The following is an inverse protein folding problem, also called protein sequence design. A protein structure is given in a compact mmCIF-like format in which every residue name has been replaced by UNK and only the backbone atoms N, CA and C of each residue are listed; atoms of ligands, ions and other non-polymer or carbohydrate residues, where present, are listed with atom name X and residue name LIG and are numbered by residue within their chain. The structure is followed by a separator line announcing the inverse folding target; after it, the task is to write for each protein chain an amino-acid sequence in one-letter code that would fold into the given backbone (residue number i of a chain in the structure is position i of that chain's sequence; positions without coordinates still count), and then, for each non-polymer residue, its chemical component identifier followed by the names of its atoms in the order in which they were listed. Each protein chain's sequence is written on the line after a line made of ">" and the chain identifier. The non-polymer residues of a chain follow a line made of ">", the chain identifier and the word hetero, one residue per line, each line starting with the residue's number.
data_IF_385389637243
#
_entry.id   IF_385389637243
#
_cell.length_a   1.000
_cell.length_b   1.000
_cell.length_c   1.000
_cell.angle_alpha   90.00
_cell.angle_beta   90.00
_cell.angle_gamma   90.00
#
_symmetry.space_group_name_H-M   'P 1'
#
loop_
_entity.id
_entity.type
_entity.pdbx_description
1 polymer ?
#
# COMPACT_ATOMS: atom_id res chain seq x y z
N UNK A 1 -34.86 8.96 -6.46
CA UNK A 1 -33.91 9.36 -7.08
C UNK A 1 -32.95 10.00 -6.06
N UNK A 2 -31.21 9.47 -6.98
CA UNK A 2 -29.66 9.64 -6.02
C UNK A 2 -29.19 11.34 -6.85
N UNK A 3 -29.01 11.74 -5.90
CA UNK A 3 -28.36 12.90 -5.98
C UNK A 3 -26.71 13.08 -5.76
N UNK A 4 -26.16 13.54 -7.12
CA UNK A 4 -24.47 13.30 -6.91
C UNK A 4 -23.75 14.07 -5.94
N UNK A 5 -22.83 14.33 -5.15
CA UNK A 5 -22.53 15.03 -3.69
C UNK A 5 -21.23 15.24 -4.36
N UNK A 6 -20.63 15.01 -5.23
CA UNK A 6 -18.71 14.55 -5.11
C UNK A 6 -18.45 13.52 -5.64
N UNK A 7 -17.15 13.74 -6.26
CA UNK A 7 -16.02 12.69 -7.24
C UNK A 7 -15.52 11.84 -6.12
N UNK A 8 -15.21 10.67 -6.16
CA UNK A 8 -13.99 9.86 -5.57
C UNK A 8 -12.92 9.16 -6.43
N UNK A 9 -11.97 8.77 -6.09
CA UNK A 9 -10.97 8.12 -6.85
C UNK A 9 -10.45 7.61 -5.91
N UNK A 10 -9.27 6.69 -6.28
CA UNK A 10 -8.08 6.14 -5.75
C UNK A 10 -6.58 5.66 -6.06
N UNK A 11 -5.31 5.62 -6.19
CA UNK A 11 -4.63 5.84 -6.55
C UNK A 11 -3.98 4.94 -6.80
N UNK A 12 -4.21 3.90 -5.83
CA UNK A 12 -3.80 2.63 -5.87
C UNK A 12 -2.57 2.47 -4.58
N UNK A 13 -2.53 1.20 -3.66
CA UNK A 13 -1.79 1.34 -2.12
C UNK A 13 -0.33 1.69 -2.86
N UNK A 14 0.29 2.46 -1.62
CA UNK A 14 1.25 2.52 -1.68
C UNK A 14 1.94 3.37 -2.48
N UNK A 15 1.33 4.71 -3.18
CA UNK A 15 1.58 5.52 -4.51
C UNK A 15 2.69 6.48 -3.90
N UNK A 16 3.73 5.90 -4.66
CA UNK A 16 4.87 6.85 -4.76
C UNK A 16 4.93 7.88 -5.80
N UNK A 17 4.20 7.64 -6.33
CA UNK A 17 4.68 8.68 -7.84
C UNK A 17 3.28 9.66 -7.51
N UNK A 18 4.04 11.06 -7.45
CA UNK A 18 2.74 12.59 -7.42
C UNK A 18 2.40 12.31 -8.97
N UNK A 19 3.03 11.84 -10.16
CA UNK A 19 2.20 11.95 -11.72
C UNK A 19 1.14 11.57 -11.43
N UNK A 20 0.76 9.99 -10.64
CA UNK A 20 -0.45 9.45 -10.76
C UNK A 20 -1.97 10.23 -9.79
N UNK A 21 -1.31 10.97 -8.94
CA UNK A 21 -1.92 12.02 -8.25
C UNK A 21 -2.34 12.82 -9.38
N UNK A 22 -1.54 13.81 -9.40
CA UNK A 22 -1.53 15.09 -10.62
C UNK A 22 -2.77 13.94 -11.94
N UNK A 23 -2.27 13.36 -12.43
CA UNK A 23 -3.46 12.46 -13.51
C UNK A 23 -5.22 12.35 -12.72
N UNK A 24 -4.80 11.77 -11.92
CA UNK A 24 -6.25 11.09 -10.84
C UNK A 24 -6.94 12.44 -11.05
N UNK A 25 -6.34 13.74 -10.12
CA UNK A 25 -6.71 15.39 -9.77
C UNK A 25 -7.55 15.89 -11.26
N UNK A 26 -6.72 15.88 -11.66
CA UNK A 26 -7.01 16.20 -13.40
C UNK A 26 -8.04 15.74 -14.02
N UNK A 27 -8.36 14.10 -14.17
CA UNK A 27 -9.22 13.54 -14.83
C UNK A 27 -10.61 13.91 -13.93
N UNK A 28 -10.49 13.56 -12.55
CA UNK A 28 -11.78 14.11 -11.39
C UNK A 28 -12.18 15.63 -12.05
N UNK A 29 -11.11 17.24 -12.03
CA UNK A 29 -11.37 18.11 -12.06
C UNK A 29 -12.53 17.85 -13.75
N UNK A 30 -11.70 17.74 -14.56
CA UNK A 30 -12.87 17.40 -15.69
C UNK A 30 -13.70 17.35 -15.42
N UNK A 31 -14.02 15.60 -14.99
CA UNK A 31 -15.83 14.92 -14.71
C UNK A 31 -16.27 16.17 -13.93
N UNK A 32 -15.91 17.05 -12.92
CA UNK A 32 -16.39 17.81 -12.22
C UNK A 32 -16.98 18.99 -12.61
N UNK A 33 -16.24 20.00 -14.01
CA UNK A 33 -16.86 20.75 -14.14
C UNK A 33 -17.67 20.53 -15.23
N UNK A 34 -17.42 18.90 -15.84
CA UNK A 34 -18.84 18.84 -16.96
C UNK A 34 -20.44 18.99 -15.96
N UNK A 35 -20.41 18.38 -14.56
CA UNK A 35 -21.25 18.24 -14.22
C UNK A 35 -21.87 19.44 -13.80
N UNK A 36 -20.92 20.53 -12.99
CA UNK A 36 -21.13 22.13 -12.86
C UNK A 36 -22.14 22.50 -14.07
N UNK A 37 -20.77 22.68 -15.25
CA UNK A 37 -21.67 23.01 -16.86
C UNK A 37 -23.07 22.33 -17.16
N UNK A 38 -24.12 21.61 -16.42
CA UNK A 38 -25.24 20.94 -16.61
C UNK A 38 -25.66 21.29 -15.33
N UNK A 39 -25.70 22.08 -14.76
CA UNK A 39 -26.17 22.32 -13.59
C UNK A 39 -26.32 21.84 -12.04
N UNK A 40 -25.32 20.53 -12.23
CA UNK A 40 -25.04 19.87 -11.10
C UNK A 40 -24.30 20.43 -10.04
N UNK A 41 -24.12 20.88 -8.74
CA UNK A 41 -23.78 21.42 -7.80
C UNK A 41 -23.57 20.01 -6.93
N UNK A 42 -21.80 20.10 -6.90
CA UNK A 42 -21.14 18.75 -6.28
C UNK A 42 -20.33 19.81 -4.82
N UNK A 43 -20.32 19.19 -4.11
CA UNK A 43 -19.20 20.02 -2.86
C UNK A 43 -18.17 19.34 -2.06
N UNK A 44 -17.88 18.00 -2.73
CA UNK A 44 -17.20 16.68 -2.50
C UNK A 44 -16.14 16.53 -3.63
N UNK A 45 -14.71 16.44 -2.65
CA UNK A 45 -13.55 15.60 -3.28
C UNK A 45 -12.89 14.71 -3.02
N UNK A 46 -12.97 13.43 -2.56
CA UNK A 46 -12.40 12.29 -1.97
C UNK A 46 -11.61 11.84 -3.01
N UNK A 47 -10.18 11.72 -2.41
CA UNK A 47 -8.66 12.03 -3.31
C UNK A 47 -8.55 10.41 -2.76
N UNK A 48 -9.39 9.46 -1.79
CA UNK A 48 -9.18 8.38 -1.43
C UNK A 48 -7.94 7.86 -0.54
N UNK A 49 -7.15 6.56 -0.78
CA UNK A 49 -6.08 6.37 0.52
C UNK A 49 -4.86 5.89 -0.89
N UNK A 50 -4.05 5.70 -0.56
CA UNK A 50 -2.89 4.70 -1.31
C UNK A 50 -1.56 5.96 -1.06
N UNK A 51 -1.71 6.65 0.07
CA UNK A 51 -0.43 7.13 1.10
C UNK A 51 0.20 6.24 1.12
N UNK A 52 1.67 6.49 0.78
CA UNK A 52 3.04 5.74 0.77
C UNK A 52 3.35 5.82 2.69
N UNK A 53 3.28 4.61 3.27
CA UNK A 53 3.94 4.79 4.46
C UNK A 53 5.40 3.84 4.22
N UNK A 54 5.95 3.22 5.83
CA UNK A 54 7.37 2.41 5.65
C UNK A 54 7.54 1.24 5.92
N UNK A 55 7.30 0.58 5.20
CA UNK A 55 7.85 -1.16 5.54
C UNK A 55 9.37 -0.93 5.29
N UNK A 56 10.03 -0.34 5.04
CA UNK A 56 11.68 0.06 4.77
C UNK A 56 12.73 1.32 5.29
N UNK A 57 13.95 1.77 5.15
CA UNK A 57 14.07 2.56 4.68
C UNK A 57 14.12 3.97 4.40
N UNK A 58 12.56 3.81 4.01
CA UNK A 58 12.77 4.82 2.94
C UNK A 58 11.35 5.97 3.79
N UNK A 59 11.80 7.45 3.90
CA UNK A 59 11.18 7.83 4.84
C UNK A 59 10.33 9.05 3.43
N UNK A 60 9.53 9.12 3.20
CA UNK A 60 8.18 9.94 2.57
C UNK A 60 8.14 11.14 3.38
N UNK A 61 8.59 12.27 2.88
CA UNK A 61 8.30 13.89 3.72
C UNK A 61 6.57 13.70 3.12
N UNK A 62 6.17 13.47 4.72
CA UNK A 62 4.37 13.63 4.04
C UNK A 62 3.82 14.96 4.16
N UNK A 63 4.63 16.18 4.60
CA UNK A 63 4.14 17.42 4.46
C UNK A 63 4.93 18.15 3.27
N UNK A 64 5.54 17.72 2.34
CA UNK A 64 5.81 18.04 1.22
C UNK A 64 5.14 17.05 0.02
N UNK A 65 4.98 15.81 0.49
CA UNK A 65 4.25 14.88 -0.21
C UNK A 65 2.59 15.78 -0.23
N UNK A 66 2.07 15.77 0.58
CA UNK A 66 0.24 16.28 0.71
C UNK A 66 0.53 17.92 -0.09
N UNK A 67 1.72 18.80 0.58
CA UNK A 67 1.40 19.81 -0.43
C UNK A 67 1.51 20.07 -1.58
N UNK A 68 2.16 18.88 -2.02
CA UNK A 68 2.22 18.60 -3.98
C UNK A 68 0.97 18.43 -4.42
N UNK A 69 -0.04 17.37 -3.53
CA UNK A 69 -1.39 17.15 -3.45
C UNK A 69 -2.25 18.40 -3.54
N UNK A 70 -2.02 19.06 -2.49
CA UNK A 70 -2.83 20.33 -2.24
C UNK A 70 -2.67 21.25 -3.59
N UNK A 71 -1.05 21.42 -4.06
CA UNK A 71 -0.89 22.37 -5.27
C UNK A 71 -1.73 21.59 -6.76
N UNK A 72 -1.82 20.52 -6.61
CA UNK A 72 -2.31 20.04 -7.87
C UNK A 72 -3.77 19.89 -7.94
N UNK A 73 -4.47 20.08 -7.07
CA UNK A 73 -5.96 20.16 -6.72
C UNK A 73 -6.04 21.15 -6.80
N UNK A 74 -5.26 22.46 -6.52
CA UNK A 74 -5.44 24.05 -6.27
C UNK A 74 -5.30 24.30 -7.86
N UNK A 75 -4.45 23.76 -8.52
CA UNK A 75 -4.13 24.06 -9.99
C UNK A 75 -5.24 23.69 -11.04
N UNK A 76 -5.73 22.42 -10.64
CA UNK A 76 -6.77 21.76 -11.94
C UNK A 76 -7.82 22.08 -11.67
N UNK A 77 -8.68 22.60 -10.11
CA UNK A 77 -9.61 22.98 -10.38
C UNK A 77 -10.09 24.73 -9.91
N UNK A 78 -8.92 25.13 -9.41
CA UNK A 78 -9.27 26.40 -9.78
C UNK A 78 -9.89 27.33 -9.03
N UNK A 79 -11.24 28.37 -9.65
CA UNK A 79 -12.39 28.51 -8.98
C UNK A 79 -13.04 27.81 -8.10
N UNK A 80 -13.11 26.61 -9.47
CA UNK A 80 -14.36 25.61 -8.80
C UNK A 80 -14.14 24.57 -7.91
N UNK A 81 -13.20 24.66 -7.11
CA UNK A 81 -12.36 23.55 -5.92
C UNK A 81 -13.25 23.40 -5.25
N UNK A 82 -13.71 22.04 -4.83
CA UNK A 82 -14.58 21.66 -3.83
C UNK A 82 -14.86 22.08 -2.60
N UNK A 83 -15.44 22.45 -2.02
CA UNK A 83 -15.39 22.77 -0.56
C UNK A 83 -15.04 21.90 0.29
N UNK A 84 -15.12 20.76 0.41
CA UNK A 84 -14.63 19.16 1.15
C UNK A 84 -13.49 18.83 0.51
N UNK A 85 -12.60 18.58 1.12
CA UNK A 85 -11.62 17.06 0.68
C UNK A 85 -11.67 16.26 1.59
N UNK A 86 -11.51 14.79 1.43
CA UNK A 86 -11.50 13.99 2.19
C UNK A 86 -10.39 13.12 1.57
N UNK A 87 -10.03 12.47 2.37
CA UNK A 87 -8.65 11.55 2.29
C UNK A 87 -8.95 10.23 3.30
N UNK A 88 -8.32 9.29 2.60
CA UNK A 88 -8.81 7.86 3.44
C UNK A 88 -7.52 7.42 3.75
N UNK A 89 -6.49 7.49 4.40
CA UNK A 89 -5.01 7.59 4.32
C UNK A 89 -4.75 5.93 5.18
N UNK A 90 -5.77 4.99 5.48
CA UNK A 90 -5.84 4.15 6.34
C UNK A 90 -4.53 2.95 6.83
N UNK A 91 -3.89 2.64 5.85
CA UNK A 91 -2.55 2.18 5.85
C UNK A 91 -1.86 3.39 6.35
N UNK A 92 -1.37 4.30 5.97
CA UNK A 92 -0.47 5.51 6.56
C UNK A 92 -0.56 5.78 7.96
N UNK A 93 -1.94 5.31 8.42
CA UNK A 93 -2.03 6.05 10.09
C UNK A 93 -1.83 4.84 10.74
N UNK A 94 -1.74 3.23 10.19
CA UNK A 94 -1.81 2.10 11.16
C UNK A 94 -0.47 1.70 10.71
N UNK A 95 0.49 1.89 9.55
CA UNK A 95 0.97 0.44 9.25
C UNK A 95 2.32 0.16 9.96
N UNK A 96 2.82 1.11 11.28
CA UNK A 96 3.78 1.24 11.81
C UNK A 96 3.36 0.97 13.27
N UNK A 97 2.00 0.26 13.84
CA UNK A 97 1.59 0.66 14.76
C UNK A 97 1.05 -0.78 15.25
N UNK A 98 1.57 -1.80 14.36
CA UNK A 98 1.83 -3.40 15.14
C UNK A 98 2.66 -4.12 14.84
N UNK A 99 2.81 -5.31 15.14
CA UNK A 99 3.79 -6.22 15.64
C UNK A 99 3.37 -7.58 14.63
N UNK A 100 3.76 -8.38 14.08
CA UNK A 100 3.24 -9.98 13.78
C UNK A 100 4.31 -10.78 14.78
N UNK A 101 3.91 -11.19 15.30
CA UNK A 101 4.95 -12.49 16.56
C UNK A 101 4.66 -13.88 15.34
N UNK A 102 5.92 -14.78 14.77
CA UNK A 102 5.44 -15.81 14.10
C UNK A 102 6.14 -16.53 15.01
N UNK A 103 5.91 -17.94 15.29
CA UNK A 103 6.51 -19.24 15.03
C UNK A 103 7.31 -19.83 14.19
N UNK A 104 8.18 -20.28 14.17
CA UNK A 104 9.18 -21.18 13.15
C UNK A 104 8.61 -22.52 13.70
N UNK A 105 7.76 -23.04 12.88
CA UNK A 105 7.33 -24.61 13.02
C UNK A 105 8.21 -25.74 12.32
N UNK A 106 8.91 -25.50 11.01
CA UNK A 106 9.90 -25.89 9.83
C UNK A 106 10.33 -25.23 9.70
N UNK A 107 12.11 -26.25 9.79
CA UNK A 107 12.70 -25.69 8.58
C UNK A 107 13.41 -27.20 8.06
N UNK A 108 13.11 -26.86 6.66
CA UNK A 108 13.62 -28.27 5.85
C UNK A 108 14.34 -27.34 4.34
N UNK A 109 14.80 -28.34 3.69
CA UNK A 109 15.83 -28.18 2.30
C UNK A 109 14.80 -29.54 1.35
N UNK A 110 14.88 -29.14 0.48
CA UNK A 110 14.71 -30.10 -0.66
C UNK A 110 16.37 -31.19 -0.50
N UNK A 111 15.59 -32.29 -0.95
CA UNK A 111 16.75 -32.97 -2.00
C UNK A 111 17.74 -32.83 -2.85
N UNK A 112 17.38 -31.58 -3.60
CA UNK A 112 18.17 -31.40 -4.93
C UNK A 112 18.94 -30.56 -4.63
N UNK A 113 20.64 -31.09 -4.76
CA UNK A 113 21.59 -29.99 -4.82
C UNK A 113 21.55 -28.57 -5.15
N UNK A 114 21.39 -27.71 -4.44
CA UNK A 114 21.14 -25.75 -4.78
C UNK A 114 19.66 -25.73 -4.08
N UNK A 115 18.93 -25.91 -4.00
CA UNK A 115 17.55 -26.13 -3.36
C UNK A 115 17.28 -25.34 -2.53
N UNK A 116 16.71 -23.99 -2.38
CA UNK A 116 16.35 -23.28 -0.81
C UNK A 116 15.93 -23.77 0.11
N UNK A 117 16.28 -23.52 1.07
CA UNK A 117 16.01 -23.71 2.50
C UNK A 117 14.27 -23.07 2.25
N UNK A 118 13.56 -24.05 3.31
CA UNK A 118 11.83 -23.72 3.77
C UNK A 118 12.00 -23.21 4.55
N UNK A 119 10.89 -22.68 5.19
CA UNK A 119 10.91 -22.19 6.42
C UNK A 119 9.55 -22.10 6.70
N UNK A 120 8.73 -22.35 7.25
CA UNK A 120 7.04 -23.04 7.81
C UNK A 120 7.14 -21.70 8.97
N UNK A 121 6.22 -21.13 9.31
CA UNK A 121 5.47 -20.31 10.22
C UNK A 121 3.80 -20.61 10.21
N UNK A 122 3.53 -19.97 11.35
CA UNK A 122 2.26 -20.77 11.82
C UNK A 122 1.41 -19.06 11.36
N UNK A 123 1.81 -18.17 10.51
CA UNK A 123 1.38 -16.73 9.99
C UNK A 123 1.20 -17.26 8.79
N UNK A 124 0.59 -16.70 7.86
CA UNK A 124 0.57 -16.71 6.59
C UNK A 124 -0.29 -15.31 5.42
N UNK A 125 -0.68 -16.16 4.20
CA UNK A 125 -1.76 -15.23 3.53
C UNK A 125 -3.26 -14.90 4.38
N UNK A 126 -3.66 -16.06 4.87
CA UNK A 126 -5.11 -16.27 4.93
C UNK A 126 -5.28 -15.85 6.73
N UNK A 127 -4.11 -15.53 7.03
CA UNK A 127 -4.15 -14.63 8.82
C UNK A 127 -2.88 -14.06 8.77
N UNK A 128 -2.54 -12.82 8.25
CA UNK A 128 -2.27 -11.59 8.67
C UNK A 128 -0.79 -10.86 7.67
N UNK A 129 -0.25 -12.08 6.53
CA UNK A 129 0.24 -11.73 5.41
C UNK A 129 -0.05 -11.49 3.78
N UNK A 130 -1.80 -11.24 3.99
CA UNK A 130 -2.42 -11.14 2.58
C UNK A 130 -1.84 -10.35 1.15
N UNK A 131 -1.26 -8.66 2.25
CA UNK A 131 -0.99 -7.82 1.30
C UNK A 131 0.30 -8.35 0.71
N UNK A 132 1.29 -9.26 0.99
CA UNK A 132 2.50 -9.87 0.21
C UNK A 132 2.51 -10.41 -0.74
N UNK A 133 1.11 -10.63 -1.38
CA UNK A 133 0.80 -11.51 -2.82
C UNK A 133 1.39 -10.46 -3.89
N UNK A 134 2.10 -10.93 -4.60
CA UNK A 134 3.05 -10.51 -6.01
C UNK A 134 4.05 -10.01 -5.45
N UNK A 135 4.62 -9.09 -4.15
CA UNK A 135 5.62 -8.63 -3.64
C UNK A 135 4.96 -7.33 -3.61
N UNK A 136 3.64 -7.05 -3.30
CA UNK A 136 3.22 -5.72 -3.29
C UNK A 136 3.48 -4.70 -2.21
N UNK A 137 3.51 -5.36 -0.92
CA UNK A 137 4.06 -5.31 0.20
C UNK A 137 5.26 -5.92 1.31
N UNK A 138 6.54 -5.46 1.38
CA UNK A 138 7.55 -5.90 1.73
C UNK A 138 7.64 -5.65 3.34
N UNK A 139 6.80 -6.25 4.17
CA UNK A 139 7.39 -6.25 5.57
C UNK A 139 9.20 -6.77 6.12
N UNK A 140 9.49 -5.62 7.15
CA UNK A 140 10.80 -5.97 7.49
C UNK A 140 10.43 -7.50 8.28
N UNK A 141 10.92 -8.60 8.14
CA UNK A 141 11.77 -9.55 9.15
C UNK A 141 12.57 -9.53 9.58
N UNK A 142 12.22 -9.91 11.11
CA UNK A 142 13.69 -9.67 11.88
C UNK A 142 13.58 -10.91 13.02
N UNK A 143 14.45 -12.18 13.44
CA UNK A 143 14.13 -12.94 13.72
C UNK A 143 14.56 -12.78 15.51
N UNK A 144 14.18 -13.26 16.44
CA UNK A 144 14.65 -12.64 18.03
C UNK A 144 16.16 -13.16 18.23
N UNK A 145 16.35 -13.99 17.90
CA UNK A 145 18.14 -14.20 17.67
C UNK A 145 18.88 -13.69 16.70
N UNK A 146 18.45 -12.87 16.04
CA UNK A 146 19.37 -11.99 15.11
C UNK A 146 20.61 -11.35 15.58
N UNK A 147 21.66 -12.28 15.01
CA UNK A 147 22.94 -11.71 15.65
C UNK A 147 23.52 -11.58 14.32
N UNK A 148 24.83 -10.43 14.40
CA UNK A 148 25.09 -9.84 13.64
C UNK A 148 26.46 -11.02 12.55
N UNK A 149 26.68 -11.66 13.91
CA UNK A 149 27.67 -12.66 13.47
C UNK A 149 27.48 -14.18 12.48
N UNK A 150 25.94 -14.46 12.39
CA UNK A 150 25.68 -15.27 11.19
C UNK A 150 25.59 -14.77 10.22
N UNK A 151 25.68 -16.25 9.43
CA UNK A 151 25.74 -15.57 7.26
C UNK A 151 23.89 -15.80 7.50
N UNK A 152 23.28 -14.81 6.46
CA UNK A 152 22.39 -14.41 6.13
C UNK A 152 22.15 -15.25 4.98
N UNK A 153 21.28 -16.63 4.51
CA UNK A 153 20.91 -17.34 3.42
C UNK A 153 19.39 -16.94 3.04
N UNK A 154 19.35 -16.96 1.96
CA UNK A 154 18.22 -17.05 1.27
C UNK A 154 17.20 -18.20 1.61
N UNK A 155 16.01 -17.98 2.03
CA UNK A 155 14.91 -19.33 2.18
C UNK A 155 13.18 -18.65 1.62
N UNK A 156 12.27 -19.59 1.67
CA UNK A 156 11.62 -19.36 1.03
C UNK A 156 10.72 -19.36 2.13
N UNK A 157 9.92 -18.55 2.80
CA UNK A 157 8.81 -18.61 3.79
C UNK A 157 7.44 -19.30 3.20
N UNK A 158 6.73 -20.30 3.80
CA UNK A 158 5.68 -20.70 3.78
C UNK A 158 4.69 -20.46 4.88
N UNK A 159 3.54 -20.11 4.79
CA UNK A 159 2.66 -19.94 5.73
C UNK A 159 1.74 -21.52 6.12
N UNK A 160 0.94 -21.38 7.45
CA UNK A 160 0.39 -22.75 7.76
C UNK A 160 -0.41 -23.69 6.54
N UNK A 161 -1.44 -22.88 5.74
CA UNK A 161 -1.77 -23.48 5.07
C UNK A 161 -1.53 -24.64 3.87
N UNK A 162 -2.06 -25.24 2.84
CA UNK A 162 -1.56 -26.31 1.68
C UNK A 162 -1.76 -25.65 0.65
N UNK A 163 -2.20 -24.19 0.90
CA UNK A 163 -2.40 -23.53 -0.37
C UNK A 163 -0.93 -23.04 -1.07
N UNK A 164 -0.35 -23.57 -2.54
CA UNK A 164 0.62 -22.76 -3.03
C UNK A 164 0.50 -21.66 -3.67
N UNK A 165 -0.19 -20.81 -2.83
CA UNK A 165 -0.42 -19.28 -2.52
C UNK A 165 0.13 -18.72 -1.63
N UNK A 166 0.03 -19.57 -0.39
CA UNK A 166 0.77 -19.21 0.83
C UNK A 166 1.76 -19.29 1.18
N UNK A 167 2.76 -19.26 -0.17
CA UNK A 167 4.41 -18.94 -0.57
C UNK A 167 4.92 -17.66 -0.82
N UNK A 168 6.00 -17.02 0.38
CA UNK A 168 6.48 -15.97 -0.03
C UNK A 168 7.75 -16.40 -0.46
N UNK A 169 8.21 -16.36 -1.88
CA UNK A 169 9.64 -16.07 -2.62
C UNK A 169 10.22 -15.03 -2.66
N UNK A 170 11.66 -14.70 -2.16
CA UNK A 170 12.08 -13.79 -2.63
C UNK A 170 12.68 -14.10 -3.73
N UNK A 171 12.08 -13.03 -4.91
CA UNK A 171 13.05 -13.12 -6.53
C UNK A 171 14.68 -12.25 -6.29
N UNK A 172 15.31 -12.69 -6.06
CA UNK A 172 16.91 -12.01 -6.50
C UNK A 172 17.04 -10.95 -6.94
#
# INVERSE_FOLDING_TARGET
>A
KLKPVGISFHVGSQQKSLESWEKAINISSRVYKNFLKKGILMNFLNIGGGFPTYYSKYKTDIKKYSQQILESINKNFGEHKPRNIISEPGRFLVADAGIIEAEIILITQKTFKKARKWVYIDVGRYNGLAETEGEAIKYEIKASNDNKKYKYESFILAGPSCDSHDIKKKKN
#
